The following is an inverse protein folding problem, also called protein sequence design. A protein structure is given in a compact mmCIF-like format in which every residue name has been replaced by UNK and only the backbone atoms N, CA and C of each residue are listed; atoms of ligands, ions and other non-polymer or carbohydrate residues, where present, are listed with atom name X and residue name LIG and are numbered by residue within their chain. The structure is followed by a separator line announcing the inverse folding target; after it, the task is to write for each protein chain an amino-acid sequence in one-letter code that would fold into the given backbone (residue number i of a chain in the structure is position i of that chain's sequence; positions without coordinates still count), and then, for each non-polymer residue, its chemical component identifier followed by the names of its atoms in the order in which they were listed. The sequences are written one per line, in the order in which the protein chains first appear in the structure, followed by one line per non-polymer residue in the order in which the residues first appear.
data_IF_138694461162
#
_entry.id   IF_138694461162
#
_cell.length_a   1.000
_cell.length_b   1.000
_cell.length_c   1.000
_cell.angle_alpha   90.00
_cell.angle_beta   90.00
_cell.angle_gamma   90.00
#
_symmetry.space_group_name_H-M   'P 1'
#
loop_
_entity.id
_entity.type
_entity.pdbx_description
1 polymer ?
#
# COMPACT_ATOMS: atom_id res chain seq x y z
N UNK A 1 4.62 30.16 20.38
CA UNK A 1 3.98 29.38 19.53
C UNK A 1 4.44 27.95 19.89
N UNK A 2 3.18 27.20 20.39
CA UNK A 2 3.33 25.61 20.75
C UNK A 2 2.77 24.88 19.98
N UNK A 3 2.74 24.35 18.78
CA UNK A 3 2.00 23.34 18.40
C UNK A 3 2.23 21.78 18.88
N UNK A 4 0.66 21.16 18.86
CA UNK A 4 0.78 19.93 19.17
C UNK A 4 1.73 18.74 18.44
N UNK A 5 2.36 17.75 18.91
CA UNK A 5 2.98 16.82 17.85
C UNK A 5 2.58 16.46 16.93
N UNK A 6 1.72 16.23 16.82
CA UNK A 6 0.76 15.71 15.12
C UNK A 6 0.72 16.70 14.26
N UNK A 7 0.82 18.32 14.92
CA UNK A 7 0.36 19.19 13.96
C UNK A 7 2.14 19.59 13.44
N UNK A 8 3.10 19.15 13.99
CA UNK A 8 4.54 19.10 13.59
C UNK A 8 5.13 18.32 12.41
N UNK A 9 4.36 17.12 12.72
CA UNK A 9 4.18 16.53 11.01
C UNK A 9 3.84 16.64 10.24
N UNK A 10 2.42 17.31 10.71
CA UNK A 10 1.65 18.19 9.38
C UNK A 10 2.11 19.18 8.68
N UNK A 11 2.74 19.66 9.38
CA UNK A 11 3.75 20.57 9.18
C UNK A 11 4.88 20.42 8.31
N UNK A 12 5.58 19.66 8.60
CA UNK A 12 6.62 19.02 7.96
C UNK A 12 5.94 18.48 7.02
N UNK A 13 4.84 17.77 6.53
CA UNK A 13 4.03 17.41 5.47
C UNK A 13 3.91 18.39 4.71
N UNK A 14 3.21 19.63 4.89
CA UNK A 14 2.79 20.60 4.32
C UNK A 14 4.07 21.44 3.39
N UNK A 15 5.13 21.40 4.11
CA UNK A 15 6.81 21.93 3.16
C UNK A 15 6.94 21.28 2.78
N UNK A 16 7.26 19.46 2.79
CA UNK A 16 7.71 18.94 1.44
C UNK A 16 6.77 18.53 0.11
N UNK A 17 5.67 19.13 0.42
CA UNK A 17 4.48 19.31 -0.86
C UNK A 17 4.33 20.58 -1.86
N UNK A 18 4.98 21.97 -0.82
CA UNK A 18 4.40 23.03 -1.05
C UNK A 18 5.44 23.76 -2.28
N UNK A 19 7.35 23.13 -2.12
CA UNK A 19 8.05 23.90 -2.83
C UNK A 19 7.48 22.96 -4.69
N UNK A 20 8.14 24.56 -5.37
CA UNK A 20 8.09 23.65 -6.84
C UNK A 20 8.55 22.56 -7.84
N UNK A 21 9.96 22.33 -6.98
CA UNK A 21 11.06 21.70 -7.08
C UNK A 21 10.97 20.25 -6.59
N UNK A 22 10.16 19.24 -7.23
CA UNK A 22 10.19 17.73 -6.95
C UNK A 22 11.32 17.17 -6.41
N UNK A 23 12.43 17.46 -7.55
CA UNK A 23 13.72 16.92 -6.69
C UNK A 23 14.06 17.59 -5.05
N UNK A 24 13.91 18.83 -5.02
CA UNK A 24 14.20 19.71 -3.88
C UNK A 24 13.25 18.96 -2.90
N UNK A 25 11.50 18.81 -2.67
CA UNK A 25 11.15 18.16 -2.24
C UNK A 25 11.66 16.44 -1.36
N UNK A 26 11.99 15.87 -2.57
CA UNK A 26 12.48 14.54 -2.13
C UNK A 26 13.74 14.61 -1.76
N UNK A 27 14.46 15.19 -1.72
CA UNK A 27 15.70 15.47 -0.93
C UNK A 27 15.65 16.07 0.51
N UNK A 28 14.26 17.23 0.46
CA UNK A 28 13.86 17.13 2.05
C UNK A 28 13.36 16.41 2.44
N UNK A 29 12.52 15.48 2.05
CA UNK A 29 12.12 14.01 2.55
C UNK A 29 13.18 13.30 3.19
N UNK A 30 13.96 13.03 2.59
CA UNK A 30 15.74 12.17 2.72
C UNK A 30 16.17 12.91 4.13
N UNK A 31 16.39 14.05 3.88
CA UNK A 31 17.05 14.27 5.15
C UNK A 31 16.12 14.45 6.26
N UNK A 32 14.72 15.03 6.28
CA UNK A 32 13.96 14.49 7.50
C UNK A 32 13.54 12.93 7.67
N UNK A 33 14.11 12.07 6.47
CA UNK A 33 13.66 10.83 7.19
C UNK A 33 15.64 10.35 8.47
N UNK A 34 16.73 11.06 7.72
CA UNK A 34 17.56 10.98 8.29
C UNK A 34 17.58 11.19 10.01
N UNK A 35 16.86 12.21 9.65
CA UNK A 35 16.93 12.97 11.12
C UNK A 35 15.85 12.43 12.17
N UNK A 36 14.80 11.62 12.12
CA UNK A 36 13.88 11.17 12.42
C UNK A 36 14.29 9.71 13.27
N UNK A 37 15.65 9.13 12.03
CA UNK A 37 15.71 7.49 12.51
C UNK A 37 16.65 8.15 13.35
N UNK A 38 17.64 9.07 13.48
CA UNK A 38 18.78 9.01 14.38
C UNK A 38 17.98 9.28 15.40
N UNK A 39 16.80 10.23 15.71
CA UNK A 39 16.26 10.90 17.01
C UNK A 39 15.23 9.37 17.43
N UNK A 40 15.21 7.94 17.05
CA UNK A 40 14.45 7.26 16.72
C UNK A 40 12.95 7.65 16.91
N UNK A 41 11.97 8.45 16.22
CA UNK A 41 10.89 8.66 15.64
C UNK A 41 10.51 7.38 15.50
N UNK A 42 9.27 7.00 15.47
CA UNK A 42 7.78 6.01 15.34
C UNK A 42 7.59 6.28 13.74
N UNK A 43 7.87 7.49 13.05
CA UNK A 43 7.53 8.10 12.26
C UNK A 43 8.98 8.24 10.70
N UNK A 44 8.63 8.13 9.58
CA UNK A 44 8.99 7.83 8.27
C UNK A 44 8.38 8.30 7.54
N UNK A 45 8.85 9.43 6.39
CA UNK A 45 7.59 9.52 5.09
C UNK A 45 8.22 8.45 4.31
N UNK A 46 7.15 8.16 3.81
CA UNK A 46 6.80 7.15 2.98
C UNK A 46 6.14 7.91 1.42
N UNK A 47 6.82 7.74 0.15
CA UNK A 47 5.94 8.59 -0.29
C UNK A 47 6.26 10.05 0.14
N UNK A 48 5.06 11.03 -0.26
CA UNK A 48 5.44 12.58 0.69
C UNK A 48 4.17 12.60 1.78
N UNK A 49 4.00 11.39 2.45
CA UNK A 49 3.49 11.24 3.93
C UNK A 49 4.41 10.90 4.86
N UNK A 50 3.90 10.73 6.14
CA UNK A 50 4.63 10.86 7.39
C UNK A 50 3.66 9.63 7.85
N UNK A 51 4.59 7.96 7.93
CA UNK A 51 3.37 7.40 8.30
C UNK A 51 4.12 6.59 9.49
N UNK A 52 3.59 6.23 10.51
CA UNK A 52 4.47 5.13 11.34
C UNK A 52 4.55 3.91 10.98
N UNK A 53 5.29 3.92 10.04
CA UNK A 53 6.34 2.61 9.45
C UNK A 53 7.67 3.35 9.69
N UNK A 54 8.77 2.45 10.10
CA UNK A 54 10.03 2.35 10.18
C UNK A 54 11.22 1.33 10.17
N UNK A 55 10.53 -0.07 9.48
CA UNK A 55 11.68 -0.96 9.03
C UNK A 55 11.82 -0.45 7.35
N UNK A 56 12.93 -0.37 7.22
CA UNK A 56 13.63 -0.18 5.71
C UNK A 56 13.08 -0.96 4.78
N UNK A 57 12.65 -2.27 5.06
CA UNK A 57 12.29 -2.97 4.02
C UNK A 57 10.92 -3.32 3.28
N UNK A 58 9.76 -2.80 4.78
CA UNK A 58 8.94 -2.24 4.68
C UNK A 58 8.11 -0.97 3.73
N UNK A 59 9.04 0.22 4.14
CA UNK A 59 9.00 1.39 3.34
C UNK A 59 9.36 0.73 1.93
N UNK A 60 10.76 0.43 1.70
CA UNK A 60 11.19 0.29 0.21
C UNK A 60 10.24 -0.64 -0.56
N UNK A 61 9.37 -1.28 -0.35
CA UNK A 61 8.07 -2.49 -1.23
C UNK A 61 7.16 -1.60 -1.09
N UNK A 62 7.15 -0.46 0.00
CA UNK A 62 5.48 0.28 -0.43
C UNK A 62 6.06 1.69 -1.76
N UNK A 63 7.25 2.03 -0.87
CA UNK A 63 8.02 3.01 -2.63
C UNK A 63 8.22 2.73 -3.79
N UNK A 64 8.79 1.18 -3.73
CA UNK A 64 8.58 0.68 -5.27
C UNK A 64 7.45 0.65 -6.06
N UNK A 65 6.23 0.15 -5.35
CA UNK A 65 5.06 0.21 -5.77
C UNK A 65 4.61 1.40 -6.08
N UNK A 66 4.98 2.78 -5.41
CA UNK A 66 4.61 4.29 -5.78
C UNK A 66 5.38 4.72 -6.78
N UNK A 67 5.83 4.63 -6.84
CA UNK A 67 7.31 4.86 -7.72
C UNK A 67 7.02 4.81 -9.43
N UNK A 68 6.06 3.89 -9.77
CA UNK A 68 5.29 3.33 -11.20
C UNK A 68 4.85 4.40 -11.65
N UNK A 69 4.96 4.98 -12.81
CA UNK A 69 4.29 5.69 -13.35
C UNK A 69 3.58 5.39 -14.60
N UNK A 70 3.68 4.44 -15.11
CA UNK A 70 2.75 3.58 -16.07
C UNK A 70 1.75 3.14 -15.62
N UNK A 71 1.93 1.89 -16.63
CA UNK A 71 0.27 0.84 -16.53
C UNK A 71 0.33 0.23 -14.62
N UNK A 72 1.09 0.35 -13.73
CA UNK A 72 0.84 0.27 -12.31
C UNK A 72 -0.14 1.46 -12.03
N UNK A 73 0.04 2.90 -12.42
CA UNK A 73 -0.60 3.68 -12.16
C UNK A 73 -1.49 3.57 -10.83
N UNK A 74 -2.99 3.06 -11.64
CA UNK A 74 -4.06 2.88 -10.42
C UNK A 74 -3.79 1.81 -9.49
N UNK A 75 -2.51 0.97 -9.58
CA UNK A 75 -2.47 -0.03 -8.03
C UNK A 75 -1.78 1.31 -7.26
N UNK A 76 -1.02 1.88 -8.15
CA UNK A 76 -0.02 2.96 -6.79
C UNK A 76 -1.51 3.67 -6.56
N UNK A 77 -2.40 4.02 -6.77
CA UNK A 77 -3.57 5.32 -6.27
C UNK A 77 -4.14 4.59 -5.70
N UNK A 78 -4.42 3.40 -5.51
CA UNK A 78 -5.10 2.65 -4.51
C UNK A 78 -4.22 2.36 -3.10
N UNK A 79 -2.52 1.93 -3.65
CA UNK A 79 -1.58 2.39 -1.98
C UNK A 79 -1.88 3.38 -1.47
N UNK A 80 -1.44 4.59 -2.52
CA UNK A 80 -1.21 5.77 -1.58
C UNK A 80 -2.49 6.28 -1.07
N UNK A 81 -3.77 5.96 -1.49
CA UNK A 81 -5.04 6.10 -0.61
C UNK A 81 -5.15 5.27 0.74
N UNK A 82 -4.23 4.04 0.46
CA UNK A 82 -4.92 3.21 2.02
C UNK A 82 -3.54 3.27 2.75
N UNK A 83 -2.48 4.37 2.48
CA UNK A 83 -1.30 4.84 3.18
C UNK A 83 -1.94 5.96 3.78
N UNK A 84 -2.82 6.81 2.65
CA UNK A 84 -3.09 7.93 3.59
C UNK A 84 -4.41 7.88 4.76
N UNK A 85 -5.05 6.53 4.39
CA UNK A 85 -6.42 6.53 5.44
C UNK A 85 -5.35 5.59 6.65
N UNK A 86 -4.66 5.37 6.78
CA UNK A 86 -3.49 4.80 7.74
C UNK A 86 -2.57 5.63 8.16
N UNK A 87 -2.50 7.02 7.89
CA UNK A 87 -1.58 7.79 8.56
C UNK A 87 -2.03 8.83 8.98
N UNK A 88 -3.83 9.02 8.70
CA UNK A 88 -4.15 10.32 9.48
C UNK A 88 -4.45 10.04 10.88
N UNK A 89 -3.61 11.12 11.81
CA UNK A 89 -3.18 10.61 12.65
C UNK A 89 -4.33 11.15 13.72
N UNK A 90 -5.45 12.06 13.32
CA UNK A 90 -6.90 12.69 13.64
C UNK A 90 -7.69 11.58 13.68
N UNK A 91 -8.45 10.63 12.44
CA UNK A 91 -8.74 9.96 12.48
C UNK A 91 -8.44 8.96 11.72
N UNK A 92 -7.93 7.87 11.99
CA UNK A 92 -7.20 6.43 11.10
C UNK A 92 -8.63 5.57 10.75
N UNK A 93 -8.53 5.33 9.65
CA UNK A 93 -9.66 4.48 8.91
C UNK A 93 -8.81 3.59 8.31
N UNK A 94 -8.61 2.49 9.54
CA UNK A 94 -8.00 1.56 9.21
C UNK A 94 -8.82 -0.03 8.12
N UNK A 95 -9.68 0.13 8.31
CA UNK A 95 -10.59 -0.76 7.49
C UNK A 95 -10.29 0.01 5.87
N UNK A 96 -10.80 1.28 6.10
CA UNK A 96 -10.89 1.65 4.64
C UNK A 96 -9.54 1.19 3.85
N UNK A 97 -8.21 1.68 5.00
CA UNK A 97 -7.04 1.55 4.43
C UNK A 97 -6.93 0.05 4.13
N UNK A 98 -7.20 -0.61 4.67
CA UNK A 98 -7.19 -2.72 4.31
C UNK A 98 -7.59 -2.71 3.18
N UNK A 99 -9.13 -1.82 2.55
CA UNK A 99 -9.92 -1.66 1.25
C UNK A 99 -9.10 -1.82 0.14
N UNK A 100 -8.41 -0.44 0.60
CA UNK A 100 -7.72 0.09 -0.85
C UNK A 100 -6.39 -0.80 -0.80
N UNK A 101 -5.76 -1.40 0.12
CA UNK A 101 -4.44 -2.25 0.07
C UNK A 101 -4.82 -3.26 -0.81
N UNK A 102 -6.07 -3.81 -0.66
CA UNK A 102 -6.44 -5.38 -1.19
C UNK A 102 -6.63 -4.58 -2.82
N UNK A 103 -7.59 -3.63 -2.89
CA UNK A 103 -7.58 -2.90 -4.22
C UNK A 103 -6.56 -2.87 -5.24
N UNK A 104 -5.61 -2.13 -4.76
CA UNK A 104 -4.25 -2.08 -5.68
C UNK A 104 -3.96 -3.82 -5.60
N UNK A 105 -3.98 -4.83 -5.62
CA UNK A 105 -3.68 -6.16 -5.75
C UNK A 105 -4.28 -6.43 -6.63
N UNK A 106 -5.81 -6.46 -6.80
CA UNK A 106 -6.94 -6.53 -7.75
C UNK A 106 -6.55 -6.05 -9.02
N UNK A 107 -6.48 -4.27 -8.37
CA UNK A 107 -5.60 -3.86 -10.27
C UNK A 107 -4.58 -4.50 -10.73
N UNK A 108 -3.80 -5.13 -10.41
CA UNK A 108 -2.61 -5.85 -11.07
C UNK A 108 -3.21 -6.77 -11.74
N UNK A 109 -3.64 -7.49 -10.62
CA UNK A 109 -3.97 -8.93 -11.31
C UNK A 109 -5.29 -8.82 -12.48
N UNK A 110 -5.91 -7.91 -12.68
CA UNK A 110 -6.59 -7.46 -13.47
C UNK A 110 -5.48 -7.40 -14.57
N UNK A 111 -4.88 -6.62 -14.60
CA UNK A 111 -3.60 -6.00 -15.71
C UNK A 111 -3.16 -7.13 -16.25
N UNK A 112 -2.41 -7.91 -15.40
CA UNK A 112 -1.66 -9.12 -15.97
C UNK A 112 -3.12 -10.22 -16.08
N UNK A 113 -4.15 -9.99 -16.10
CA UNK A 113 -5.04 -11.21 -16.95
C UNK A 113 -5.56 -10.79 -18.24
N UNK A 114 -5.49 -9.61 -17.95
CA UNK A 114 -6.25 -8.69 -19.51
C UNK A 114 -7.56 -9.00 -19.14
N UNK A 115 -8.20 -8.77 -17.63
CA UNK A 115 -9.45 -8.39 -17.56
C UNK A 115 -10.12 -7.91 -16.70
N UNK A 116 -10.50 -6.64 -17.49
CA UNK A 116 -10.30 -5.31 -16.52
C UNK A 116 -12.02 -5.56 -15.33
N UNK A 117 -13.15 -6.31 -15.89
CA UNK A 117 -14.07 -6.63 -14.92
C UNK A 117 -13.89 -8.18 -13.99
N UNK A 118 -12.54 -8.53 -13.85
CA UNK A 118 -12.65 -10.17 -13.02
C UNK A 118 -12.77 -9.73 -11.65
N UNK A 119 -13.41 -10.37 -10.81
CA UNK A 119 -13.21 -10.22 -9.46
C UNK A 119 -11.48 -10.72 -9.10
N UNK A 120 -10.65 -10.70 -7.86
CA UNK A 120 -9.23 -10.81 -7.71
C UNK A 120 -9.01 -12.29 -7.67
N UNK A 121 -9.91 -12.63 -7.17
CA UNK A 121 -10.07 -14.68 -7.19
C UNK A 121 -10.17 -14.80 -9.13
N UNK A 122 -11.11 -14.20 -9.84
CA UNK A 122 -11.16 -14.61 -11.17
C UNK A 122 -10.12 -14.51 -12.06
N UNK A 123 -9.15 -13.05 -11.63
CA UNK A 123 -8.37 -12.36 -12.23
C UNK A 123 -7.17 -13.27 -11.68
N UNK A 124 -6.69 -13.77 -10.49
CA UNK A 124 -5.78 -14.79 -9.60
C UNK A 124 -5.43 -16.40 -10.46
N UNK A 125 -6.78 -16.94 -11.18
CA UNK A 125 -6.77 -17.76 -11.80
C UNK A 125 -6.49 -18.20 -12.96
N UNK A 126 -6.45 -16.84 -13.47
CA UNK A 126 -6.09 -16.09 -15.13
C UNK A 126 -4.60 -16.20 -14.83
N UNK A 127 -3.89 -15.28 -14.18
CA UNK A 127 -2.74 -14.57 -13.40
C UNK A 127 -2.03 -16.39 -13.82
N UNK A 128 -2.27 -16.91 -12.30
CA UNK A 128 -1.89 -18.48 -12.58
C UNK A 128 -1.40 -19.35 -13.45
N UNK A 129 -2.14 -19.44 -14.58
CA UNK A 129 -2.16 -19.92 -16.23
C UNK A 129 -0.78 -19.07 -16.99
N UNK A 130 -0.33 -17.47 -16.89
CA UNK A 130 0.47 -17.10 -17.41
C UNK A 130 1.79 -16.88 -16.48
N UNK A 131 1.72 -17.02 -15.08
CA UNK A 131 3.16 -17.03 -14.47
C UNK A 131 3.35 -18.19 -13.70
N UNK A 132 4.50 -18.40 -13.35
CA UNK A 132 4.77 -19.88 -12.80
C UNK A 132 3.90 -19.44 -11.03
N UNK A 133 3.46 -20.03 -10.67
CA UNK A 133 2.68 -19.75 -9.16
C UNK A 133 2.22 -21.14 -8.66
N UNK A 134 2.78 -21.20 -7.26
CA UNK A 134 2.43 -22.36 -6.90
C UNK A 134 1.09 -22.62 -6.47
N UNK A 135 0.69 -23.66 -6.61
CA UNK A 135 -1.03 -23.47 -6.19
C UNK A 135 -1.38 -23.32 -4.51
N UNK A 136 -0.41 -23.90 -3.77
CA UNK A 136 -0.62 -23.66 -1.97
C UNK A 136 -0.76 -22.15 -2.13
N UNK A 137 0.24 -21.44 -2.91
CA UNK A 137 0.48 -19.94 -2.44
C UNK A 137 -0.65 -19.17 -3.34
N UNK A 138 -1.24 -19.56 -4.16
CA UNK A 138 -2.51 -19.01 -4.65
C UNK A 138 -3.88 -19.09 -3.62
N UNK A 139 -4.01 -20.35 -3.16
CA UNK A 139 -4.47 -20.98 -2.45
C UNK A 139 -4.53 -19.67 -0.92
N UNK A 140 -3.63 -19.33 -0.72
CA UNK A 140 -3.09 -18.60 0.43
C UNK A 140 -3.32 -17.29 0.35
N UNK A 141 -3.64 -16.52 -1.10
CA UNK A 141 -3.98 -14.99 -1.58
C UNK A 141 -5.38 -15.21 -1.36
N UNK A 142 -6.06 -16.19 -2.05
CA UNK A 142 -7.36 -16.11 -2.19
C UNK A 142 -7.82 -16.61 -0.56
N UNK A 143 -7.77 -17.33 0.09
CA UNK A 143 -8.05 -16.79 1.95
C UNK A 143 -8.06 -15.53 1.94
N UNK A 144 -6.85 -14.89 1.82
CA UNK A 144 -6.54 -13.66 2.30
C UNK A 144 -7.27 -12.65 1.48
N UNK A 145 -7.78 -12.54 0.36
CA UNK A 145 -9.21 -12.48 -0.18
C UNK A 145 -10.39 -12.12 0.69
N UNK A 146 -10.31 -13.44 0.80
CA UNK A 146 -11.90 -14.13 1.65
C UNK A 146 -11.65 -13.35 3.15
N UNK A 147 -10.77 -13.05 3.55
CA UNK A 147 -10.87 -12.68 4.66
C UNK A 147 -11.57 -10.90 4.69
N UNK A 148 -11.04 -10.65 3.14
CA UNK A 148 -11.17 -9.09 3.22
C UNK A 148 -12.39 -8.74 2.48
N UNK A 149 -12.85 -10.10 2.25
CA UNK A 149 -14.39 -9.93 0.82
C UNK A 149 -15.49 -10.27 1.22
N UNK A 150 -15.44 -11.23 1.97
CA UNK A 150 -16.68 -12.07 1.94
C UNK A 150 -17.76 -11.43 3.38
N UNK A 151 -18.63 -12.02 2.89
CA UNK A 151 -20.02 -11.42 3.65
C UNK A 151 -19.36 -10.90 5.01
N UNK A 152 -18.74 -11.62 6.13
CA UNK A 152 -18.13 -11.24 7.30
C UNK A 152 -17.06 -11.10 7.22
N UNK A 153 -16.52 -10.55 6.15
CA UNK A 153 -15.30 -10.17 6.23
C UNK A 153 -15.03 -8.28 6.14
N UNK A 154 -14.13 -7.80 6.15
CA UNK A 154 -13.91 -6.08 6.57
C UNK A 154 -14.53 -5.36 5.54
N UNK A 155 -15.14 -6.17 4.26
CA UNK A 155 -15.44 -5.18 3.44
C UNK A 155 -17.09 -5.06 3.55
N UNK A 156 -17.64 -6.13 4.42
CA UNK A 156 -19.12 -6.29 4.49
C UNK A 156 -19.80 -6.31 5.23
N UNK A 157 -18.99 -6.64 6.87
CA UNK A 157 -19.10 -6.33 8.15
C UNK A 157 -19.61 -4.71 8.61
N UNK A 158 -20.99 -4.38 8.13
CA UNK A 158 -21.45 -3.04 8.47
C UNK A 158 -22.09 -2.96 10.16
N UNK A 159 -21.91 -4.07 10.50
CA UNK A 159 -22.41 -4.99 12.26
C UNK A 159 -21.55 -5.76 12.46
N UNK A 160 -20.99 -5.39 13.67
CA UNK A 160 -20.14 -6.71 14.12
C UNK A 160 -18.79 -6.80 13.68
N UNK A 161 -17.66 -6.21 13.64
CA UNK A 161 -16.58 -5.83 13.31
C UNK A 161 -15.73 -6.22 14.08
N UNK A 162 -14.56 -7.07 13.76
CA UNK A 162 -14.05 -7.10 14.49
C UNK A 162 -13.16 -5.58 14.82
N UNK A 163 -12.35 -5.40 16.06
CA UNK A 163 -11.92 -4.33 16.36
C UNK A 163 -10.54 -4.10 15.50
N UNK A 164 -10.54 -3.59 14.22
CA UNK A 164 -9.22 -3.58 13.48
C UNK A 164 -8.15 -2.18 13.77
N UNK A 165 -7.61 -2.40 14.08
CA UNK A 165 -5.74 -1.78 14.76
C UNK A 165 -5.17 -1.50 13.76
N UNK A 166 -4.28 -0.58 14.11
CA UNK A 166 -3.12 -0.07 13.26
C UNK A 166 -2.02 -1.39 12.53
N UNK A 167 -1.73 -2.47 13.35
CA UNK A 167 -0.80 -3.30 13.05
C UNK A 167 -1.87 -4.56 11.87
N UNK A 168 -3.11 -4.28 11.75
CA UNK A 168 -4.14 -5.28 10.78
C UNK A 168 -3.90 -4.07 9.48
N UNK A 169 -3.81 -3.17 9.06
CA UNK A 169 -3.86 -2.03 8.69
C UNK A 169 -2.51 -2.04 8.33
N UNK A 170 -1.55 -1.37 8.85
CA UNK A 170 0.07 -1.75 8.66
C UNK A 170 0.07 -3.12 7.56
N UNK A 171 0.08 -4.58 8.54
CA UNK A 171 0.12 -5.30 7.63
C UNK A 171 -0.35 -5.72 6.18
N UNK A 172 -1.61 -5.31 6.16
CA UNK A 172 -2.44 -5.44 4.71
C UNK A 172 -1.37 -4.66 3.64
N UNK A 173 -1.05 -3.60 3.77
CA UNK A 173 -0.62 -2.44 3.31
C UNK A 173 0.72 -2.98 2.93
N UNK A 174 1.31 -3.37 3.70
CA UNK A 174 2.50 -4.15 3.39
C UNK A 174 2.83 -4.87 2.38
N UNK A 175 1.77 -6.14 3.15
CA UNK A 175 1.71 -7.44 2.29
C UNK A 175 1.28 -7.36 1.11
N UNK A 176 0.65 -6.70 0.79
CA UNK A 176 -0.29 -5.79 -0.53
C UNK A 176 1.08 -5.33 -1.35
N UNK A 177 1.65 -4.40 -0.67
CA UNK A 177 2.79 -3.49 -1.77
C UNK A 177 3.71 -4.61 -2.45
N UNK A 178 4.26 -5.51 -1.16
CA UNK A 178 4.95 -6.53 -1.62
C UNK A 178 4.51 -7.32 -2.68
N UNK A 179 3.32 -7.90 -2.21
CA UNK A 179 2.59 -8.57 -3.16
C UNK A 179 2.55 -8.18 -4.70
N UNK A 180 2.02 -6.88 -4.81
CA UNK A 180 2.60 -6.68 -6.21
C UNK A 180 3.95 -6.53 -6.81
N UNK A 181 4.58 -6.06 -6.16
CA UNK A 181 5.78 -5.83 -6.82
C UNK A 181 6.52 -7.54 -6.64
N UNK A 182 6.36 -8.56 -6.32
CA UNK A 182 6.78 -9.82 -6.79
C UNK A 182 5.33 -10.65 -8.15
N UNK A 183 4.02 -9.87 -7.90
CA UNK A 183 3.48 -10.26 -9.42
C UNK A 183 4.34 -9.22 -10.53
N UNK A 184 4.62 -8.39 -10.31
CA UNK A 184 5.43 -7.34 -11.35
C UNK A 184 6.73 -8.38 -12.04
N UNK A 185 7.37 -8.56 -10.71
CA UNK A 185 8.83 -9.62 -11.16
C UNK A 185 8.61 -10.78 -11.84
N UNK A 186 7.39 -11.59 -11.52
CA UNK A 186 6.62 -12.71 -11.83
C UNK A 186 6.25 -12.57 -13.49
N UNK A 187 5.71 -11.77 -13.91
CA UNK A 187 4.57 -11.63 -15.19
C UNK A 187 6.07 -11.20 -15.72
N UNK A 188 6.82 -10.24 -15.72
CA UNK A 188 7.98 -9.50 -15.99
C UNK A 188 8.77 -11.06 -16.66
N UNK A 189 9.27 -11.79 -16.09
CA UNK A 189 9.84 -12.98 -15.73
C UNK A 189 8.86 -14.06 -16.92
N UNK A 190 8.12 -13.99 -16.84
CA UNK A 190 7.04 -14.72 -17.80
C UNK A 190 6.47 -14.01 -19.40
N UNK A 191 7.15 -12.79 -19.77
CA UNK A 191 7.45 -12.18 -20.71
C UNK A 191 5.97 -11.87 -20.76
N UNK A 192 5.29 -11.35 -19.71
CA UNK A 192 3.80 -10.34 -19.83
C UNK A 192 4.46 -9.54 -19.57
N UNK A 193 4.53 -8.39 -20.26
CA UNK A 193 5.00 -6.38 -20.85
C UNK A 193 3.04 -5.93 -20.29
N UNK A 194 3.29 -5.00 -19.15
CA UNK A 194 2.40 -4.25 -19.40
C UNK A 194 2.58 -2.95 -19.43
#
# INVERSE_FOLDING_TARGET
FALRWDEVYDFIEFVAKSYPDDSLNEQFMDICNKVLKREVSAYRFVGSQIVRITAEEEIAEIEEVLKVTDTLRPAAIHLKTAMGLLSDRKAPDYRNSIKESISAVETICRLISGRDDATLGGALKVVKGKIDLHPALEKAFDSLYGYTSDEGGIRHALMGVPDLDFEDAKFMLVSCAAFINYLKLKSLKGGINF
#
